data_IF_995416847466
#
_entry.id   IF_995416847466
#
_cell.length_a   1.000
_cell.length_b   1.000
_cell.length_c   1.000
_cell.angle_alpha   90.00
_cell.angle_beta   90.00
_cell.angle_gamma   90.00
#
_symmetry.space_group_name_H-M   'P 1'
#
loop_
_entity.id
_entity.type
_entity.pdbx_description
1 polymer ?
#
# COMPACT_ATOMS: atom_id res chain seq x y z
N UNK A 1 -5.38 -4.75 -19.23
CA UNK A 1 -4.08 -5.62 -18.19
C UNK A 1 -5.18 -6.00 -17.35
N UNK A 2 -4.84 -7.29 -16.53
CA UNK A 2 -5.35 -7.52 -14.95
C UNK A 2 -4.47 -6.60 -14.16
N UNK A 3 -5.33 -6.07 -12.90
CA UNK A 3 -4.64 -5.19 -12.10
C UNK A 3 -4.03 -6.54 -11.04
N UNK A 4 -2.75 -6.74 -10.67
CA UNK A 4 -2.39 -7.47 -9.89
C UNK A 4 -1.90 -6.74 -8.57
N UNK A 5 -2.76 -7.51 -7.54
CA UNK A 5 -2.91 -7.40 -6.16
C UNK A 5 -1.03 -7.46 -5.62
N UNK A 6 -0.98 -6.29 -4.78
CA UNK A 6 0.75 -6.37 -4.13
C UNK A 6 0.51 -6.79 -2.15
N UNK A 7 -0.84 -6.44 -2.10
CA UNK A 7 -1.04 -6.91 -0.67
C UNK A 7 -2.43 -7.37 -0.11
N UNK A 8 -3.22 -7.66 0.50
CA UNK A 8 -4.10 -8.02 1.28
C UNK A 8 -4.38 -7.87 3.02
N UNK A 9 -4.95 -7.15 3.59
CA UNK A 9 -5.62 -7.43 4.47
C UNK A 9 -6.82 -7.16 4.84
N UNK A 10 -7.66 -7.70 6.02
CA UNK A 10 -8.71 -7.55 6.41
C UNK A 10 -8.84 -6.47 7.43
N UNK A 11 -9.90 -5.86 7.58
CA UNK A 11 -10.26 -5.13 8.69
C UNK A 11 -10.75 -5.66 9.79
N UNK A 12 -10.54 -4.43 11.11
CA UNK A 12 -10.59 -5.26 12.19
C UNK A 12 -11.66 -6.28 12.59
N UNK A 13 -12.79 -5.73 11.86
CA UNK A 13 -14.41 -6.20 11.96
C UNK A 13 -14.91 -7.75 11.16
N UNK A 14 -13.53 -8.25 10.05
CA UNK A 14 -13.38 -9.08 9.72
C UNK A 14 -14.41 -9.07 8.45
N UNK A 15 -15.23 -7.77 7.76
CA UNK A 15 -16.20 -7.56 7.25
C UNK A 15 -15.54 -7.49 5.62
N UNK A 16 -14.47 -6.44 5.66
CA UNK A 16 -13.80 -6.02 4.51
C UNK A 16 -12.62 -6.60 4.20
N UNK A 17 -12.30 -6.68 3.16
CA UNK A 17 -10.95 -6.80 2.07
C UNK A 17 -10.35 -5.40 2.01
N UNK A 18 -9.13 -5.03 2.34
CA UNK A 18 -8.87 -3.81 1.65
C UNK A 18 -7.53 -4.54 0.86
N UNK A 19 -7.42 -4.20 -0.40
CA UNK A 19 -6.69 -4.82 -1.75
C UNK A 19 -5.51 -3.55 -2.41
N UNK A 20 -4.51 -3.46 -2.11
CA UNK A 20 -3.42 -2.58 -2.80
C UNK A 20 -3.22 -3.74 -3.90
N UNK A 21 -2.85 -2.36 -4.79
CA UNK A 21 -1.97 -3.53 -5.90
C UNK A 21 -1.11 -1.98 -7.02
N UNK A 22 -0.77 -2.85 -7.79
CA UNK A 22 0.32 -2.73 -7.95
C UNK A 22 0.73 -1.01 -8.88
N UNK A 23 -0.44 -0.81 -9.10
CA UNK A 23 -0.86 0.58 -9.36
C UNK A 23 -1.00 1.88 -8.94
N UNK A 24 -0.90 1.21 -8.17
CA UNK A 24 -0.67 2.46 -6.40
C UNK A 24 -2.44 2.47 -5.80
N UNK A 25 -3.23 1.51 -6.28
CA UNK A 25 -4.82 1.80 -5.88
C UNK A 25 -4.63 1.02 -4.57
N UNK A 26 -5.47 1.77 -4.12
CA UNK A 26 -6.63 0.65 -2.69
C UNK A 26 -7.86 0.17 -2.69
N UNK A 27 -7.74 -0.69 -2.35
CA UNK A 27 -10.06 -1.23 -2.97
C UNK A 27 -10.26 -1.82 -1.71
N UNK A 28 -11.77 -1.43 -1.43
CA UNK A 28 -12.11 -2.11 -0.76
C UNK A 28 -12.83 -2.95 -1.11
N UNK A 29 -13.16 -4.45 -0.38
CA UNK A 29 -14.03 -5.68 -1.23
C UNK A 29 -15.05 -6.17 -0.31
N UNK A 30 -16.11 -6.23 0.16
CA UNK A 30 -16.67 -7.33 1.19
C UNK A 30 -16.19 -8.18 0.59
N UNK A 31 -15.69 -8.87 2.01
CA UNK A 31 -15.58 -10.51 2.59
C UNK A 31 -16.20 -11.30 2.34
N UNK A 32 -17.60 -11.50 2.60
CA UNK A 32 -18.66 -12.21 1.95
C UNK A 32 -19.44 -11.21 0.87
N UNK A 33 -19.95 -11.43 0.02
CA UNK A 33 -20.64 -10.96 -1.30
C UNK A 33 -21.81 -10.81 -0.80
N UNK A 34 -23.04 -10.31 -0.22
CA UNK A 34 -24.64 -10.17 -0.89
C UNK A 34 -24.79 -11.00 -2.02
N UNK A 35 -26.04 -11.13 -1.93
CA UNK A 35 -26.44 -11.51 -3.57
C UNK A 35 -26.95 -10.18 -4.34
N UNK A 36 -27.23 -9.18 -3.41
CA UNK A 36 -27.66 -7.85 -3.74
C UNK A 36 -25.94 -7.05 -4.61
N UNK A 37 -25.00 -7.24 -4.23
CA UNK A 37 -24.28 -7.14 -4.89
C UNK A 37 -23.62 -7.62 -5.77
N UNK A 38 -23.93 -8.52 -6.41
CA UNK A 38 -23.42 -9.04 -7.93
C UNK A 38 -24.90 -8.28 -8.88
N UNK A 39 -25.49 -7.59 -8.19
CA UNK A 39 -26.39 -6.41 -9.58
C UNK A 39 -25.55 -5.37 -9.61
N UNK A 40 -24.41 -5.33 -10.70
CA UNK A 40 -23.45 -4.14 -10.60
C UNK A 40 -24.86 -2.92 -11.18
N UNK A 41 -24.55 -1.97 -10.21
CA UNK A 41 -25.65 -1.04 -10.79
C UNK A 41 -24.44 -0.41 -12.30
N UNK A 42 -25.12 -0.58 -13.38
CA UNK A 42 -24.49 0.21 -14.77
C UNK A 42 -24.32 1.47 -13.84
N UNK A 43 -23.53 2.50 -14.12
CA UNK A 43 -23.03 3.82 -14.23
C UNK A 43 -24.36 4.31 -14.10
N UNK A 44 -25.45 4.87 -13.06
CA UNK A 44 -26.25 5.67 -13.95
C UNK A 44 -25.91 6.50 -14.56
N UNK A 45 -26.52 6.61 -16.16
CA UNK A 45 -26.53 7.38 -16.65
C UNK A 45 -27.95 8.15 -16.11
N UNK A 46 -27.09 9.23 -15.46
CA UNK A 46 -28.41 10.43 -14.97
C UNK A 46 -28.21 10.97 -16.27
N UNK A 47 -29.85 10.71 -16.45
CA UNK A 47 -30.43 10.72 -17.89
C UNK A 47 -30.44 12.64 -18.26
N UNK A 48 -29.29 12.87 -19.02
CA UNK A 48 -29.25 13.87 -19.43
C UNK A 48 -29.97 14.88 -20.17
N UNK A 49 -30.64 15.12 -19.51
CA UNK A 49 -31.61 16.55 -19.89
C UNK A 49 -30.85 17.23 -20.96
N UNK A 50 -31.71 17.19 -22.22
CA UNK A 50 -30.78 17.27 -23.41
C UNK A 50 -30.75 18.76 -23.36
N UNK A 51 -29.99 20.07 -22.83
CA UNK A 51 -29.95 21.51 -23.38
C UNK A 51 -28.59 21.15 -24.34
N UNK A 52 -28.73 21.60 -25.55
CA UNK A 52 -28.06 21.89 -26.81
C UNK A 52 -26.71 22.17 -26.57
N UNK A 53 -25.27 21.53 -26.90
CA UNK A 53 -24.44 22.10 -27.04
C UNK A 53 -23.45 23.32 -26.08
N UNK A 54 -23.09 22.80 -25.00
CA UNK A 54 -21.76 23.75 -24.24
C UNK A 54 -21.15 22.44 -23.99
N UNK A 55 -19.93 22.41 -25.09
CA UNK A 55 -18.80 21.83 -24.86
C UNK A 55 -18.17 22.25 -23.71
N UNK A 56 -18.67 21.58 -22.49
CA UNK A 56 -17.18 21.77 -21.36
C UNK A 56 -16.03 22.31 -21.75
N UNK A 57 -15.10 23.74 -21.43
CA UNK A 57 -14.10 23.68 -22.26
C UNK A 57 -12.98 23.04 -21.15
N UNK A 58 -12.74 21.80 -21.59
CA UNK A 58 -11.34 21.20 -20.71
C UNK A 58 -9.81 21.67 -21.45
N UNK A 59 -9.63 22.04 -19.94
CA UNK A 59 -8.13 22.52 -20.09
C UNK A 59 -7.46 21.14 -20.99
N UNK A 60 -6.73 21.15 -21.78
CA UNK A 60 -6.00 20.01 -22.47
C UNK A 60 -4.86 20.54 -23.39
N UNK A 61 -3.61 19.87 -23.29
CA UNK A 61 -2.41 19.87 -23.64
C UNK A 61 -2.72 19.74 -25.52
N UNK A 62 -1.54 21.23 -25.97
CA UNK A 62 -1.22 21.31 -27.38
C UNK A 62 -0.49 21.16 -27.49
N UNK A 63 -0.23 21.27 -29.21
CA UNK A 63 1.38 20.85 -29.38
C UNK A 63 1.44 22.56 -29.85
N UNK A 64 0.56 23.86 -29.51
CA UNK A 64 1.54 24.88 -29.31
C UNK A 64 1.82 24.92 -27.86
N UNK A 65 0.56 24.83 -27.12
CA UNK A 65 1.25 24.83 -25.65
C UNK A 65 2.36 24.44 -24.73
N UNK A 66 2.98 23.61 -25.48
CA UNK A 66 3.95 21.94 -25.00
C UNK A 66 5.13 22.69 -25.74
N UNK A 67 6.24 23.44 -25.19
CA UNK A 67 7.23 23.92 -25.71
C UNK A 67 8.88 22.84 -25.44
N UNK A 68 8.20 21.76 -24.97
CA UNK A 68 10.09 20.69 -24.32
C UNK A 68 9.56 19.85 -25.54
N UNK A 69 10.73 19.60 -26.56
CA UNK A 69 10.44 18.39 -27.92
C UNK A 69 10.44 17.42 -27.05
N UNK A 70 11.04 16.41 -25.95
CA UNK A 70 10.47 15.43 -25.17
C UNK A 70 8.59 15.49 -25.06
N UNK A 71 8.38 16.18 -24.72
CA UNK A 71 6.70 16.51 -23.90
C UNK A 71 5.99 16.48 -25.31
N UNK A 72 6.09 16.99 -26.07
CA UNK A 72 5.74 17.09 -27.24
C UNK A 72 6.19 15.90 -28.27
N UNK A 73 6.65 15.11 -28.48
CA UNK A 73 6.68 13.60 -28.41
C UNK A 73 6.05 12.57 -28.16
N UNK A 74 5.52 13.28 -26.57
CA UNK A 74 4.49 11.95 -25.69
C UNK A 74 3.15 12.53 -25.98
N UNK A 75 3.04 13.97 -26.50
CA UNK A 75 2.06 14.48 -26.38
C UNK A 75 1.37 13.68 -27.63
N UNK A 76 2.44 14.03 -28.57
CA UNK A 76 1.82 13.27 -30.37
C UNK A 76 1.65 11.77 -29.80
N UNK A 77 2.28 11.00 -29.18
CA UNK A 77 2.14 9.46 -29.21
C UNK A 77 0.73 9.03 -28.69
N UNK A 78 0.40 9.87 -27.30
CA UNK A 78 -0.47 9.65 -27.03
C UNK A 78 -1.83 10.65 -27.73
N UNK A 79 -2.01 11.49 -28.98
CA UNK A 79 -3.00 11.80 -29.81
C UNK A 79 -2.84 10.77 -30.61
N UNK A 80 -1.75 10.10 -30.95
CA UNK A 80 -1.70 8.77 -31.70
C UNK A 80 -2.72 7.41 -31.40
N UNK A 81 -2.77 7.60 -29.99
CA UNK A 81 -3.21 6.28 -29.00
C UNK A 81 -4.75 6.50 -29.34
N UNK A 82 -5.50 8.03 -28.96
CA UNK A 82 -6.14 8.44 -28.55
C UNK A 82 -7.12 8.28 -30.43
N UNK A 83 -6.51 7.92 -30.87
CA UNK A 83 -6.76 8.36 -32.52
C UNK A 83 -6.80 6.74 -32.92
N UNK A 84 -6.16 5.57 -32.20
CA UNK A 84 -6.92 4.21 -32.65
C UNK A 84 -7.56 3.68 -31.85
N UNK A 85 -8.85 4.27 -31.26
CA UNK A 85 -10.20 4.00 -30.51
C UNK A 85 -9.62 4.05 -29.20
N UNK A 86 -10.94 4.06 -28.21
CA UNK A 86 -10.94 3.24 -27.19
C UNK A 86 -9.77 2.10 -26.94
N UNK A 87 -9.35 1.92 -26.10
CA UNK A 87 -8.23 0.62 -25.90
C UNK A 87 -10.04 -0.18 -25.39
N UNK A 88 -9.67 -1.19 -25.99
CA UNK A 88 -10.56 -1.97 -25.56
C UNK A 88 -10.93 -2.05 -24.12
N UNK A 89 -12.66 -1.28 -24.03
CA UNK A 89 -12.84 -1.36 -22.24
C UNK A 89 -12.52 -2.46 -21.63
N UNK A 90 -11.87 -2.35 -20.28
CA UNK A 90 -11.52 -3.37 -19.49
C UNK A 90 -12.92 -3.74 -18.85
N UNK A 91 -13.04 -4.97 -19.35
CA UNK A 91 -14.53 -5.72 -18.81
C UNK A 91 -14.08 -5.27 -17.26
N UNK A 92 -15.58 -4.41 -16.83
CA UNK A 92 -15.91 -4.14 -15.64
C UNK A 92 -15.72 -5.55 -14.61
N UNK A 93 -14.93 -5.08 -13.76
CA UNK A 93 -15.10 -5.94 -12.86
C UNK A 93 -16.36 -6.10 -12.32
N UNK A 94 -16.77 -7.78 -12.28
CA UNK A 94 -17.74 -8.14 -11.57
C UNK A 94 -18.17 -8.81 -10.57
N UNK A 95 -17.41 -7.92 -9.90
CA UNK A 95 -17.74 -7.94 -7.90
C UNK A 95 -17.72 -6.36 -7.41
N UNK A 96 -18.32 -5.87 -6.38
CA UNK A 96 -18.19 -5.07 -6.07
C UNK A 96 -17.09 -4.74 -5.22
N UNK A 97 -16.74 -3.76 -5.47
CA UNK A 97 -15.32 -2.86 -4.98
C UNK A 97 -15.46 -1.55 -5.20
N UNK A 98 -14.99 -0.39 -4.45
CA UNK A 98 -14.55 0.43 -4.14
C UNK A 98 -13.47 1.12 -4.27
N UNK A 99 -12.80 2.35 -4.60
CA UNK A 99 -11.88 2.65 -4.94
C UNK A 99 -11.59 3.56 -3.59
N UNK A 100 -10.69 3.18 -2.80
CA UNK A 100 -10.60 4.13 -1.37
C UNK A 100 -9.11 5.13 -1.58
N UNK A 101 -8.66 4.89 -2.01
CA UNK A 101 -7.45 5.43 -2.02
C UNK A 101 -6.62 5.22 -3.31
N UNK A 102 -5.68 6.30 -3.79
CA UNK A 102 -4.62 5.88 -4.78
C UNK A 102 -3.65 6.89 -4.57
N UNK A 103 -2.49 5.90 -5.28
CA UNK A 103 -1.12 6.60 -5.07
C UNK A 103 -0.47 6.66 -6.22
N UNK A 104 0.96 8.14 -6.56
CA UNK A 104 1.43 7.82 -7.79
C UNK A 104 2.58 6.71 -8.02
N UNK A 105 3.01 6.02 -6.95
CA UNK A 105 3.93 5.30 -6.68
C UNK A 105 3.51 3.43 -6.77
N UNK A 106 4.24 2.54 -7.12
CA UNK A 106 3.61 1.59 -6.92
C UNK A 106 3.61 0.93 -5.06
N UNK A 107 2.34 0.24 -4.74
CA UNK A 107 2.49 -0.53 -3.49
C UNK A 107 3.03 -1.62 -3.55
N UNK A 108 3.60 -1.49 -2.14
CA UNK A 108 3.87 -2.95 -1.81
C UNK A 108 3.45 -3.44 -0.77
N UNK A 109 2.92 -2.70 0.17
CA UNK A 109 2.41 -2.96 1.02
C UNK A 109 1.19 -2.32 1.80
N UNK A 110 0.06 -2.97 2.73
CA UNK A 110 -0.96 -2.18 3.05
C UNK A 110 -1.26 -2.87 4.80
N UNK A 111 -1.20 -1.80 5.54
CA UNK A 111 -2.38 -2.31 6.62
C UNK A 111 -3.16 -1.79 7.46
N UNK A 112 -3.91 -1.97 7.98
CA UNK A 112 -4.82 -1.26 8.76
C UNK A 112 -5.14 -1.30 10.17
N UNK A 113 -5.54 -0.68 11.03
CA UNK A 113 -5.91 -0.20 11.92
C UNK A 113 -6.64 0.40 12.32
N UNK A 114 -7.07 0.25 14.07
CA UNK A 114 -8.46 0.93 14.44
C UNK A 114 -7.71 1.87 16.03
N UNK A 115 -7.88 2.87 16.00
CA UNK A 115 -7.40 3.35 17.35
C UNK A 115 -7.97 4.62 17.60
N UNK A 116 -8.87 4.39 19.17
CA UNK A 116 -9.76 5.67 19.85
C UNK A 116 -10.86 5.60 18.99
N UNK A 117 -11.89 4.17 18.11
CA UNK A 117 -12.70 4.45 17.20
C UNK A 117 -12.50 4.76 15.98
N UNK A 118 -11.51 5.16 15.65
CA UNK A 118 -11.07 5.73 14.09
C UNK A 118 -9.99 4.69 13.54
N UNK A 119 -10.55 4.13 12.13
CA UNK A 119 -10.02 3.37 11.32
C UNK A 119 -8.77 3.89 10.80
N UNK A 120 -7.29 3.44 10.18
CA UNK A 120 -6.79 3.79 9.28
C UNK A 120 -6.07 2.63 8.70
N UNK A 121 -5.96 3.54 7.64
CA UNK A 121 -5.13 2.90 6.21
C UNK A 121 -3.53 3.27 6.07
N UNK A 122 -2.45 2.74 6.44
CA UNK A 122 -1.01 2.72 6.12
C UNK A 122 -0.93 2.31 4.78
N UNK A 123 0.01 2.65 3.86
CA UNK A 123 0.44 2.15 2.48
C UNK A 123 1.99 2.33 2.76
N UNK A 124 2.50 1.59 2.05
CA UNK A 124 3.85 1.31 1.84
C UNK A 124 4.33 1.68 0.46
N UNK A 125 5.01 2.71 0.10
CA UNK A 125 5.27 2.25 -1.47
C UNK A 125 6.74 2.24 -2.15
N UNK A 126 6.66 1.80 -3.46
CA UNK A 126 8.48 1.52 -3.74
C UNK A 126 9.15 3.01 -4.03
N UNK A 127 9.23 3.63 -3.44
CA UNK A 127 9.29 4.98 -3.37
C UNK A 127 9.70 5.77 -1.71
N UNK A 128 10.12 4.74 -1.09
CA UNK A 128 10.62 4.82 0.17
C UNK A 128 9.72 5.62 1.15
N UNK A 129 8.10 5.75 1.10
CA UNK A 129 7.37 6.10 1.93
C UNK A 129 6.14 5.43 2.66
N UNK A 130 5.79 5.70 3.70
CA UNK A 130 4.55 5.18 4.32
C UNK A 130 3.73 6.75 4.38
N UNK A 131 2.64 6.36 3.97
CA UNK A 131 1.34 7.03 4.07
C UNK A 131 0.79 6.67 5.07
N UNK A 132 -0.07 7.64 6.13
CA UNK A 132 -1.12 7.26 6.82
C UNK A 132 -2.29 8.37 6.27
N UNK A 133 -3.35 6.93 6.08
CA UNK A 133 -4.59 7.73 5.62
C UNK A 133 -5.66 7.30 6.37
N UNK A 134 -6.42 8.13 6.65
CA UNK A 134 -8.02 7.58 7.66
C UNK A 134 -8.60 6.42 6.73
N UNK A 135 -9.16 5.62 7.79
CA UNK A 135 -9.97 4.62 6.84
C UNK A 135 -10.89 4.49 6.70
N UNK A 136 -11.97 4.33 6.00
CA UNK A 136 -13.65 4.53 5.05
C UNK A 136 -14.32 5.13 6.41
N UNK A 137 -15.09 6.07 6.24
CA UNK A 137 -15.87 6.73 4.82
C UNK A 137 -14.50 7.61 4.43
N UNK A 138 -13.51 7.82 5.24
CA UNK A 138 -12.80 9.24 4.94
C UNK A 138 -11.62 8.91 3.78
N UNK A 139 -10.96 7.61 3.51
CA UNK A 139 -9.55 6.86 3.26
C UNK A 139 -9.22 7.92 2.26
N UNK A 140 -9.68 9.03 1.86
CA UNK A 140 -8.91 10.16 0.54
C UNK A 140 -8.48 11.36 1.91
N UNK A 141 -8.68 10.94 3.24
CA UNK A 141 -7.70 12.48 4.24
C UNK A 141 -6.58 11.60 4.39
N UNK A 142 -5.36 12.21 3.81
CA UNK A 142 -3.69 11.80 4.62
C UNK A 142 -3.94 12.72 5.63
N UNK A 143 -3.64 11.44 7.14
CA UNK A 143 -3.31 12.29 8.25
C UNK A 143 -1.62 12.60 8.55
N UNK A 144 -0.72 11.56 7.85
CA UNK A 144 0.57 12.04 7.78
C UNK A 144 1.64 10.85 7.02
N UNK A 145 2.80 11.11 7.30
CA UNK A 145 3.38 10.26 6.95
C UNK A 145 4.90 9.81 8.04
N UNK A 146 5.54 8.38 7.44
CA UNK A 146 6.53 8.24 8.00
C UNK A 146 7.96 8.06 7.16
N UNK A 147 8.47 9.21 7.52
CA UNK A 147 9.81 9.33 6.31
C UNK A 147 11.59 8.79 7.53
N UNK A 148 12.09 8.25 6.49
CA UNK A 148 13.32 8.40 7.03
C UNK A 148 13.95 6.71 6.46
N UNK A 149 12.88 6.15 5.59
CA UNK A 149 13.82 5.05 4.75
C UNK A 149 14.59 5.18 3.47
N UNK A 150 15.71 4.75 3.73
CA UNK A 150 16.36 5.12 2.27
C UNK A 150 16.78 3.96 1.14
N UNK A 151 15.93 3.09 0.99
CA UNK A 151 15.14 2.13 0.45
C UNK A 151 13.85 1.74 0.44
N UNK A 152 13.30 0.98 -0.90
CA UNK A 152 12.11 0.83 -0.99
C UNK A 152 11.64 0.08 0.11
N UNK A 153 9.86 0.16 0.88
CA UNK A 153 9.77 -0.42 2.00
C UNK A 153 9.14 -1.29 1.18
N UNK A 154 8.82 -2.60 1.91
CA UNK A 154 8.14 -4.11 1.12
C UNK A 154 7.19 -4.65 2.15
N UNK A 155 7.24 -4.33 3.87
CA UNK A 155 6.44 -4.87 4.78
C UNK A 155 6.35 -4.01 5.81
N UNK A 156 4.74 -4.12 6.14
CA UNK A 156 4.35 -3.38 7.20
C UNK A 156 3.70 -4.14 8.05
N UNK A 157 4.47 -4.11 9.96
CA UNK A 157 3.38 -4.76 10.42
C UNK A 157 3.30 -4.10 11.98
N UNK A 158 2.00 -4.17 12.70
CA UNK A 158 1.45 -3.15 13.48
C UNK A 158 1.85 -4.66 15.01
N UNK A 159 3.05 -4.20 16.24
CA UNK A 159 3.39 -4.66 17.16
C UNK A 159 1.54 -4.82 18.01
N UNK A 160 1.70 -5.77 19.06
CA UNK A 160 0.61 -5.50 20.48
C UNK A 160 0.83 -4.08 20.71
N UNK A 161 1.60 -3.35 20.99
CA UNK A 161 1.52 -2.22 21.75
C UNK A 161 1.22 -1.13 20.70
N UNK A 162 0.85 -1.28 19.69
CA UNK A 162 0.29 -0.26 18.29
C UNK A 162 1.08 0.17 17.53
N UNK A 163 2.54 0.02 17.66
CA UNK A 163 3.76 0.78 17.10
C UNK A 163 3.64 -0.18 16.10
N UNK A 164 4.28 0.98 14.68
CA UNK A 164 4.02 0.44 13.11
C UNK A 164 5.79 -0.04 13.51
N UNK A 165 5.92 -1.59 12.77
CA UNK A 165 7.46 -1.73 12.16
C UNK A 165 7.06 -2.01 10.72
N UNK A 166 8.31 -1.37 10.08
CA UNK A 166 8.40 -1.40 8.09
C UNK A 166 10.42 -1.83 8.40
N UNK A 167 9.97 -1.89 7.00
CA UNK A 167 11.38 -3.06 6.73
C UNK A 167 10.74 -3.24 4.99
N UNK A 168 12.73 -3.05 4.38
CA UNK A 168 12.35 -3.52 3.09
C UNK A 168 13.91 -3.51 2.68
N UNK A 169 14.41 -2.56 1.53
CA UNK A 169 15.90 -2.99 0.95
C UNK A 169 16.71 -2.01 2.43
N UNK A 170 16.30 -1.35 2.85
CA UNK A 170 17.04 -1.06 3.95
C UNK A 170 17.86 -2.42 4.96
N UNK A 171 18.78 -1.96 5.55
CA UNK A 171 19.63 -2.61 6.38
C UNK A 171 19.30 -2.87 8.14
N UNK A 172 18.11 -1.80 8.37
CA UNK A 172 17.11 -1.87 9.55
C UNK A 172 15.72 -1.98 9.10
N UNK A 173 15.30 -2.38 10.17
CA UNK A 173 14.21 -2.41 10.53
C UNK A 173 14.04 -0.88 11.62
N UNK A 174 12.61 -0.50 11.00
CA UNK A 174 12.41 1.43 11.61
C UNK A 174 11.03 0.69 12.51
N UNK A 175 10.61 1.31 13.88
CA UNK A 175 10.10 1.31 14.41
C UNK A 175 9.16 2.71 14.69
N UNK A 176 7.83 2.81 14.53
CA UNK A 176 7.54 4.21 14.30
C UNK A 176 6.15 4.39 15.51
N UNK A 177 6.31 5.50 16.03
CA UNK A 177 5.47 6.21 16.29
C UNK A 177 4.55 6.54 15.21
N UNK A 178 3.45 5.97 14.49
CA UNK A 178 2.85 6.14 13.13
C UNK A 178 2.28 7.14 13.53
N UNK A 179 1.35 7.83 14.51
CA UNK A 179 0.55 8.67 14.65
C UNK A 179 1.26 9.95 14.74
N UNK A 180 2.62 10.25 15.52
CA UNK A 180 3.15 11.37 15.32
C UNK A 180 4.19 11.56 13.79
N UNK A 181 3.78 10.74 13.33
CA UNK A 181 5.21 10.39 12.33
C UNK A 181 6.46 10.09 12.58
N UNK A 182 6.91 10.00 14.07
CA UNK A 182 7.89 9.91 14.23
C UNK A 182 8.68 8.63 14.48
N UNK A 183 10.13 8.43 13.98
CA UNK A 183 10.76 6.97 14.11
C UNK A 183 11.39 7.41 15.46
N UNK A 184 11.23 5.65 16.65
CA UNK A 184 11.55 5.68 17.55
C UNK A 184 13.08 5.00 17.67
N UNK A 185 12.70 3.70 16.87
CA UNK A 185 14.35 3.00 16.97
C UNK A 185 14.05 2.12 15.42
N UNK A 186 15.68 2.03 15.25
CA UNK A 186 16.48 1.48 13.84
C UNK A 186 17.04 -0.25 14.74
N UNK A 187 16.33 -1.07 14.12
CA UNK A 187 16.93 -2.60 14.64
C UNK A 187 17.85 -2.87 13.81
N UNK A 188 19.10 -3.00 13.98
CA UNK A 188 20.04 -3.69 12.66
C UNK A 188 19.92 -4.83 12.61
N UNK A 189 19.91 -5.00 10.98
CA UNK A 189 19.23 -6.57 10.70
C UNK A 189 20.58 -7.07 9.72
N UNK A 190 21.03 -6.33 9.10
CA UNK A 190 22.28 -6.97 7.91
C UNK A 190 23.33 -7.80 8.81
N UNK A 191 23.78 -7.41 9.82
CA UNK A 191 24.97 -7.86 10.67
C UNK A 191 24.19 -9.34 11.44
N UNK A 192 22.92 -9.18 11.62
CA UNK A 192 22.52 -10.34 12.26
C UNK A 192 22.52 -11.57 11.29
N UNK A 193 21.95 -11.31 10.01
CA UNK A 193 21.51 -12.08 9.21
C UNK A 193 22.73 -12.18 8.51
N UNK A 194 24.10 -11.68 8.27
CA UNK A 194 25.14 -11.83 7.81
C UNK A 194 25.97 -13.32 9.07
N UNK A 195 26.03 -12.76 9.64
CA UNK A 195 26.73 -13.80 11.17
C UNK A 195 26.13 -14.70 11.11
N UNK A 196 24.67 -14.98 10.98
CA UNK A 196 23.34 -16.17 11.32
C UNK A 196 23.75 -17.13 9.91
N UNK A 197 24.38 -16.47 8.66
CA UNK A 197 24.35 -17.32 7.52
C UNK A 197 25.61 -17.52 7.18
N UNK A 198 26.76 -17.04 7.79
CA UNK A 198 28.06 -17.21 7.71
C UNK A 198 28.47 -18.73 8.83
N UNK A 199 27.34 -18.55 9.85
CA UNK A 199 27.76 -19.73 10.59
C UNK A 199 27.14 -20.61 9.80
N UNK A 200 26.28 -21.18 9.39
CA UNK A 200 25.56 -21.86 8.20
C UNK A 200 26.31 -22.07 6.76
N UNK A 201 27.41 -21.33 6.72
CA UNK A 201 28.32 -21.73 5.72
C UNK A 201 27.50 -20.94 4.28
N UNK A 202 26.28 -20.42 4.55
CA UNK A 202 26.08 -19.67 3.20
C UNK A 202 26.16 -18.65 2.83
N UNK A 203 27.19 -17.91 2.81
CA UNK A 203 28.05 -17.04 2.19
C UNK A 203 29.00 -16.95 1.55
N UNK A 204 29.41 -16.92 0.52
CA UNK A 204 30.36 -17.22 -0.57
C UNK A 204 31.63 -16.24 0.15
N UNK A 205 33.20 -17.08 -0.47
CA UNK A 205 34.18 -16.58 0.09
C UNK A 205 34.37 -15.36 -0.41
N UNK A 206 34.78 -14.14 0.85
CA UNK A 206 35.20 -13.01 0.15
C UNK A 206 34.19 -11.63 0.17
N UNK A 207 33.19 -12.43 0.70
CA UNK A 207 32.02 -11.32 1.10
C UNK A 207 31.96 -10.80 2.36
N UNK A 208 31.91 -9.24 2.47
CA UNK A 208 32.23 -8.74 3.64
C UNK A 208 30.75 -8.33 4.01
N UNK A 209 30.26 -7.80 5.68
CA UNK A 209 29.53 -7.52 5.90
C UNK A 209 28.67 -6.36 5.74
N UNK A 210 29.73 -5.70 5.19
CA UNK A 210 29.64 -4.27 4.58
C UNK A 210 29.14 -4.17 3.33
N UNK A 211 29.01 -5.03 2.50
CA UNK A 211 28.94 -5.45 1.27
C UNK A 211 27.58 -6.23 1.07
N UNK A 212 27.29 -6.88 1.96
CA UNK A 212 25.85 -7.65 2.09
C UNK A 212 24.50 -6.88 1.92
N UNK A 213 23.72 -7.14 1.12
CA UNK A 213 22.14 -6.15 1.21
C UNK A 213 21.56 -7.71 1.80
N UNK A 214 20.32 -7.03 2.39
CA UNK A 214 19.25 -7.76 2.69
C UNK A 214 18.20 -7.16 2.39
N UNK A 215 17.19 -7.83 1.79
CA UNK A 215 15.50 -7.45 1.86
C UNK A 215 14.65 -7.82 2.93
N UNK A 216 13.83 -7.27 3.19
CA UNK A 216 12.93 -7.66 4.28
C UNK A 216 11.66 -7.83 3.32
N UNK A 217 11.37 -9.24 3.48
CA UNK A 217 10.02 -10.18 2.89
C UNK A 217 8.79 -10.45 3.54
N UNK A 218 9.15 -10.47 4.84
CA UNK A 218 8.05 -10.59 5.58
C UNK A 218 8.51 -10.62 7.27
N UNK A 219 6.89 -9.58 7.84
CA UNK A 219 7.11 -8.94 9.42
C UNK A 219 5.77 -9.45 9.97
N UNK A 220 5.90 -10.32 11.36
CA UNK A 220 4.97 -11.25 11.77
C UNK A 220 4.96 -10.81 13.23
N UNK A 221 4.45 -10.05 13.87
CA UNK A 221 4.09 -9.74 15.25
C UNK A 221 3.54 -11.10 15.92
N UNK A 222 4.81 -11.78 16.67
CA UNK A 222 4.56 -12.88 17.79
C UNK A 222 3.52 -13.25 18.90
N UNK A 223 2.69 -13.61 19.23
CA UNK A 223 1.73 -13.39 20.54
C UNK A 223 3.06 -13.68 21.63
N UNK A 224 3.33 -12.46 22.66
CA UNK A 224 4.12 -13.14 23.70
C UNK A 224 3.24 -13.94 24.48
N UNK A 225 3.85 -15.26 24.82
CA UNK A 225 3.23 -16.20 25.73
C UNK A 225 3.43 -15.25 26.98
N UNK A 226 2.37 -14.45 27.66
CA UNK A 226 2.71 -14.04 28.95
C UNK A 226 3.01 -14.79 29.83
N UNK A 227 4.08 -14.51 30.81
CA UNK A 227 4.52 -15.33 31.89
C UNK A 227 3.60 -16.40 32.36
N UNK A 228 2.90 -17.62 32.43
CA UNK A 228 1.91 -17.92 33.35
C UNK A 228 2.32 -18.21 34.51
N UNK A 229 1.62 -17.45 35.35
CA UNK A 229 2.22 -16.69 36.86
C UNK A 229 2.18 -18.43 36.94
N UNK A 230 3.24 -18.55 37.73
CA UNK A 230 3.72 -20.17 38.66
C UNK A 230 2.93 -20.09 39.74
N UNK A 231 1.99 -20.58 39.47
CA UNK A 231 1.35 -20.95 40.81
C UNK A 231 2.23 -21.85 41.66
N UNK A 232 2.34 -21.20 42.62
CA UNK A 232 3.07 -21.82 44.01
C UNK A 232 2.59 -22.98 43.91
N UNK A 233 3.12 -24.31 44.40
CA UNK A 233 2.63 -25.35 45.17
C UNK A 233 1.97 -25.49 46.21
N UNK A 234 1.04 -24.97 46.68
CA UNK A 234 0.20 -24.81 48.25
C UNK A 234 0.82 -26.56 48.71
N UNK A 235 1.88 -26.58 49.92
CA UNK A 235 2.26 -27.84 50.44
C UNK A 235 0.83 -27.57 51.31
N UNK A 236 0.53 -28.94 51.30
CA UNK A 236 -0.22 -29.83 52.80
C UNK A 236 0.81 -30.13 54.06
#
# INVERSE_FOLDING_TARGET
>A
MSRRPSSIILTSDNTTILCADKFGDVYALPLIPSPDDDKIEEPSETPATAQPDQKEWMPSATTLTVHSGRNRKTLEEQLKQKAKGPAKSKEPMRFKHELLLGHVSMLTDVAYTKVDGRSYIITADRDEHIRISRGPPQAHIIEGFCFGHEAFVSRLCFTKSGQLVSGGGDDHLFVWDWQNGLLKEKLAIRDLAFAHLQERGLVPAGVESATFKVAVTGIWSLPTRDAVSATEPQSF
#
